data_IF_202959014688
#
_entry.id   IF_202959014688
#
_cell.length_a   1.000
_cell.length_b   1.000
_cell.length_c   1.000
_cell.angle_alpha   90.00
_cell.angle_beta   90.00
_cell.angle_gamma   90.00
#
_symmetry.space_group_name_H-M   'P 1'
#
loop_
_entity.id
_entity.type
_entity.pdbx_description
1 polymer ?
#
# COMPACT_ATOMS: atom_id res chain seq x y z
N UNK A 1 -11.40 -5.82 21.15
CA UNK A 1 -12.73 -5.75 20.16
C UNK A 1 -12.41 -4.40 19.72
N UNK A 2 -12.56 -3.32 21.06
CA UNK A 2 -12.59 -1.73 20.92
C UNK A 2 -12.35 -0.87 19.34
N UNK A 3 -10.85 -1.04 19.05
CA UNK A 3 -10.35 -0.15 17.48
C UNK A 3 -11.68 -0.53 16.52
N UNK A 4 -11.88 -1.48 16.50
CA UNK A 4 -12.85 -1.93 15.15
C UNK A 4 -14.52 -0.93 15.27
N UNK A 5 -14.86 -1.16 16.64
CA UNK A 5 -16.06 -0.22 16.93
C UNK A 5 -15.80 1.17 17.00
N UNK A 6 -14.42 1.72 17.98
CA UNK A 6 -13.94 2.61 17.96
C UNK A 6 -13.65 3.64 16.38
N UNK A 7 -13.35 3.16 15.74
CA UNK A 7 -13.04 3.18 14.17
C UNK A 7 -14.58 3.72 13.24
N UNK A 8 -15.43 2.48 13.20
CA UNK A 8 -16.53 2.75 12.57
C UNK A 8 -17.72 3.91 13.18
N UNK A 9 -17.44 4.32 14.78
CA UNK A 9 -18.13 5.11 15.55
C UNK A 9 -17.32 6.32 15.58
N UNK A 10 -16.28 6.66 14.74
CA UNK A 10 -15.12 7.96 14.28
C UNK A 10 -15.93 8.33 13.39
N UNK A 11 -15.89 7.29 12.59
CA UNK A 11 -16.36 7.67 11.25
C UNK A 11 -17.95 8.59 11.41
N UNK A 12 -18.67 7.53 11.58
CA UNK A 12 -20.41 8.39 11.92
C UNK A 12 -20.33 9.80 12.91
N UNK A 13 -19.12 10.01 13.71
CA UNK A 13 -19.34 11.30 14.46
C UNK A 13 -18.88 12.60 14.01
N UNK A 14 -18.48 12.51 12.81
CA UNK A 14 -17.71 13.68 11.78
C UNK A 14 -18.15 14.13 10.66
N UNK A 15 -19.09 13.48 10.35
CA UNK A 15 -20.39 13.85 9.73
C UNK A 15 -19.45 13.71 8.17
N UNK A 16 -18.71 12.91 7.72
CA UNK A 16 -18.51 12.94 6.91
C UNK A 16 -19.00 12.40 5.25
N UNK A 17 -18.89 13.16 4.41
CA UNK A 17 -19.80 12.74 3.06
C UNK A 17 -19.61 11.08 3.35
N UNK A 18 -21.09 10.57 2.85
CA UNK A 18 -21.86 8.94 2.89
C UNK A 18 -20.45 8.18 1.75
N UNK A 19 -20.46 9.07 0.59
CA UNK A 19 -19.21 8.53 -0.58
C UNK A 19 -17.94 8.29 -0.17
N UNK A 20 -17.85 8.71 0.98
CA UNK A 20 -16.20 9.05 1.94
C UNK A 20 -16.22 7.66 2.93
N UNK A 21 -17.52 6.95 3.30
CA UNK A 21 -17.48 6.09 4.64
C UNK A 21 -17.45 5.16 3.64
N UNK A 22 -18.20 5.23 2.46
CA UNK A 22 -18.75 3.52 1.59
C UNK A 22 -17.28 2.89 0.91
N UNK A 23 -16.10 4.58 0.87
CA UNK A 23 -14.26 3.79 0.50
C UNK A 23 -13.96 3.95 1.77
N UNK A 24 -14.03 4.27 3.02
CA UNK A 24 -12.81 3.84 3.69
C UNK A 24 -12.72 2.02 4.19
N UNK A 25 -11.62 1.94 4.49
CA UNK A 25 -11.11 0.90 4.92
C UNK A 25 -11.88 -0.27 5.76
N UNK A 26 -12.52 -1.18 4.99
CA UNK A 26 -13.49 -1.90 5.97
C UNK A 26 -12.67 -2.62 7.03
N UNK A 27 -11.89 -2.23 8.31
CA UNK A 27 -10.95 -2.81 9.14
C UNK A 27 -11.70 -4.18 10.03
N UNK A 28 -13.11 -3.95 9.92
CA UNK A 28 -13.88 -4.50 10.30
C UNK A 28 -14.30 -6.49 9.71
N UNK A 29 -13.91 -6.18 7.85
CA UNK A 29 -13.72 -7.08 7.33
C UNK A 29 -12.59 -7.64 7.27
N UNK A 30 -11.71 -7.01 7.15
CA UNK A 30 -10.04 -7.28 7.19
C UNK A 30 -9.80 -8.14 8.10
N UNK A 31 -10.18 -7.77 9.26
CA UNK A 31 -9.90 -8.60 10.54
C UNK A 31 -10.93 -10.14 10.36
N UNK A 32 -11.71 -9.92 9.76
CA UNK A 32 -12.84 -11.07 9.44
C UNK A 32 -11.87 -12.09 8.85
N UNK A 33 -11.16 -11.89 7.95
CA UNK A 33 -10.12 -12.92 7.04
C UNK A 33 -9.39 -13.14 7.39
N UNK A 34 -8.32 -11.96 8.15
CA UNK A 34 -7.40 -12.48 8.80
C UNK A 34 -7.66 -13.72 10.14
N UNK A 35 -8.90 -13.54 10.59
CA UNK A 35 -9.47 -14.52 11.38
C UNK A 35 -9.69 -15.75 10.53
N UNK A 36 -10.09 -16.06 9.59
CA UNK A 36 -10.16 -17.25 8.73
C UNK A 36 -8.60 -17.86 8.42
N UNK A 37 -7.50 -16.92 7.79
CA UNK A 37 -5.67 -16.98 7.34
C UNK A 37 -5.42 -17.98 8.69
N UNK A 38 -5.40 -17.25 10.16
CA UNK A 38 -4.96 -18.03 11.38
C UNK A 38 -5.45 -18.74 12.07
N UNK A 39 -6.63 -19.23 11.38
CA UNK A 39 -6.93 -20.78 11.43
C UNK A 39 -6.32 -22.03 9.85
N UNK A 40 -6.56 -20.87 9.33
CA UNK A 40 -6.18 -22.19 7.76
C UNK A 40 -4.63 -22.51 8.69
N UNK A 41 -4.01 -21.49 8.42
CA UNK A 41 -2.61 -21.66 9.29
C UNK A 41 -2.43 -22.57 10.18
N UNK A 42 -3.37 -22.42 11.55
CA UNK A 42 -3.52 -23.62 12.55
C UNK A 42 -4.13 -25.14 11.91
N UNK A 43 -5.13 -24.91 11.19
CA UNK A 43 -5.82 -26.44 10.58
C UNK A 43 -4.54 -26.69 9.77
N UNK A 44 -3.85 -26.37 9.24
CA UNK A 44 -2.55 -27.10 8.58
C UNK A 44 -1.86 -27.62 9.11
N UNK A 45 -1.28 -27.30 10.41
CA UNK A 45 -0.51 -27.49 11.44
C UNK A 45 0.76 -26.16 12.37
N UNK A 46 0.50 -25.22 10.81
CA UNK A 46 1.06 -23.46 11.36
C UNK A 46 0.76 -22.92 12.25
N UNK A 47 0.98 -23.50 13.19
CA UNK A 47 0.37 -22.77 15.05
C UNK A 47 1.13 -21.51 14.82
N UNK A 48 1.48 -20.49 15.61
CA UNK A 48 2.01 -19.39 16.40
C UNK A 48 3.48 -19.96 17.05
N UNK A 49 3.47 -20.80 17.33
CA UNK A 49 4.77 -20.98 18.09
C UNK A 49 5.74 -21.82 16.64
N UNK A 50 4.85 -22.91 16.02
CA UNK A 50 5.63 -23.30 14.62
C UNK A 50 6.01 -22.34 13.83
N UNK A 51 5.25 -21.51 14.07
CA UNK A 51 5.40 -21.02 12.54
C UNK A 51 6.91 -19.42 13.22
N UNK A 52 6.89 -19.06 14.35
CA UNK A 52 8.13 -18.29 14.81
C UNK A 52 9.46 -19.15 14.61
N UNK A 53 9.87 -20.71 14.93
CA UNK A 53 10.22 -21.35 14.85
C UNK A 53 11.55 -21.51 13.19
N UNK A 54 9.74 -21.45 12.17
CA UNK A 54 10.18 -21.84 11.26
C UNK A 54 10.82 -20.26 9.94
N UNK A 55 10.32 -19.30 10.71
CA UNK A 55 10.92 -17.47 10.30
C UNK A 55 11.64 -17.20 11.05
N UNK A 56 12.62 -17.71 11.91
CA UNK A 56 13.63 -16.95 12.65
C UNK A 56 14.98 -17.49 11.63
N UNK A 57 15.76 -16.41 11.06
CA UNK A 57 16.44 -16.62 10.35
C UNK A 57 17.79 -17.17 11.40
N UNK A 58 17.81 -16.76 12.96
CA UNK A 58 19.06 -17.37 13.41
C UNK A 58 19.26 -19.05 13.96
N UNK A 59 17.78 -19.73 13.25
CA UNK A 59 17.70 -21.00 14.05
C UNK A 59 18.09 -22.16 12.76
N UNK A 60 19.01 -22.66 12.99
CA UNK A 60 19.40 -23.89 11.95
C UNK A 60 18.19 -25.06 11.94
N UNK A 61 17.04 -24.83 11.58
CA UNK A 61 15.98 -25.76 11.65
C UNK A 61 16.21 -26.25 10.32
N UNK A 62 15.89 -27.73 9.76
CA UNK A 62 16.01 -28.25 8.75
C UNK A 62 14.70 -27.91 7.81
N UNK A 63 14.21 -27.19 8.30
CA UNK A 63 13.11 -26.33 7.73
C UNK A 63 12.80 -24.99 7.56
N UNK A 64 13.29 -24.26 6.82
CA UNK A 64 13.02 -22.53 6.49
C UNK A 64 11.82 -22.11 5.96
N UNK A 65 10.74 -21.30 6.64
CA UNK A 65 9.82 -20.53 5.75
C UNK A 65 10.17 -19.65 5.45
N UNK A 66 9.61 -19.04 4.01
CA UNK A 66 9.88 -18.05 3.83
C UNK A 66 8.35 -17.20 3.35
N UNK A 67 7.63 -16.28 3.66
CA UNK A 67 6.66 -15.63 3.08
C UNK A 67 7.13 -15.28 2.13
N UNK A 68 6.41 -14.59 1.36
CA UNK A 68 6.78 -13.51 0.58
C UNK A 68 5.74 -12.62 -0.42
N UNK A 69 5.76 -11.50 -0.80
CA UNK A 69 4.48 -10.50 -1.22
C UNK A 69 5.36 -10.54 -2.64
N UNK A 70 4.46 -11.01 -3.57
CA UNK A 70 5.27 -11.18 -5.21
C UNK A 70 4.70 -10.05 -5.78
N UNK A 71 4.79 -9.11 -6.76
CA UNK A 71 3.98 -8.31 -7.81
C UNK A 71 3.95 -9.64 -8.59
N UNK A 72 1.98 -9.78 -9.28
CA UNK A 72 1.32 -10.73 -9.88
C UNK A 72 1.56 -9.85 -11.43
N UNK A 73 3.16 -10.36 -11.54
CA UNK A 73 3.66 -9.71 -13.04
C UNK A 73 3.77 -8.53 -13.38
N UNK A 74 2.92 -8.10 -14.80
CA UNK A 74 2.86 -6.90 -15.34
C UNK A 74 1.86 -5.90 -14.49
N UNK A 75 1.09 -6.83 -13.11
CA UNK A 75 0.11 -5.75 -12.59
C UNK A 75 0.74 -5.42 -10.87
N UNK A 76 0.25 -4.41 -10.55
CA UNK A 76 0.56 -3.91 -9.04
C UNK A 76 0.30 -5.13 -8.32
N UNK A 77 -0.34 -6.35 -8.43
CA UNK A 77 -1.24 -7.05 -7.77
C UNK A 77 -0.13 -7.96 -6.73
N UNK A 78 -0.64 -7.58 -5.08
CA UNK A 78 0.47 -8.17 -4.44
C UNK A 78 -0.38 -9.58 -3.92
N UNK A 79 0.50 -10.71 -4.58
CA UNK A 79 0.15 -11.83 -4.39
C UNK A 79 1.07 -12.75 -3.17
N UNK A 80 0.22 -12.68 -2.19
CA UNK A 80 0.90 -13.22 -0.66
C UNK A 80 1.30 -14.75 -1.65
N UNK A 81 2.36 -15.34 -1.00
CA UNK A 81 3.01 -16.35 -0.83
C UNK A 81 4.50 -17.41 0.02
N UNK A 82 3.06 -18.20 0.97
CA UNK A 82 4.41 -19.03 1.92
C UNK A 82 4.72 -19.95 1.20
N UNK A 83 6.31 -20.34 1.49
CA UNK A 83 7.00 -21.32 0.98
C UNK A 83 7.41 -22.46 2.46
N UNK A 84 7.81 -23.44 2.39
CA UNK A 84 8.64 -24.31 3.26
C UNK A 84 9.62 -24.98 2.77
N UNK A 85 10.91 -25.06 3.03
CA UNK A 85 12.02 -25.50 2.35
C UNK A 85 12.32 -27.13 3.06
N UNK A 86 12.57 -27.78 2.32
CA UNK A 86 12.19 -29.07 3.00
C UNK A 86 14.08 -29.32 2.52
N UNK A 87 14.69 -30.03 3.14
CA UNK A 87 16.07 -30.73 3.18
C UNK A 87 15.92 -32.20 2.93
N UNK A 88 16.30 -32.94 1.91
CA UNK A 88 16.21 -34.20 1.01
C UNK A 88 17.38 -34.57 0.45
N UNK A 89 17.49 -35.78 1.14
CA UNK A 89 19.04 -36.76 0.57
C UNK A 89 18.34 -38.20 -0.03
N UNK A 90 18.60 -38.73 -1.25
CA UNK A 90 17.88 -39.86 -1.33
C UNK A 90 16.95 -40.71 -1.45
N UNK A 91 15.75 -39.23 -1.72
CA UNK A 91 14.81 -39.58 -1.79
C UNK A 91 13.98 -39.54 -0.34
N UNK A 92 14.63 -39.40 0.86
CA UNK A 92 13.86 -39.44 1.96
C UNK A 92 14.16 -37.66 2.66
N UNK A 93 13.45 -37.32 3.27
CA UNK A 93 13.72 -36.14 4.12
C UNK A 93 15.02 -36.52 5.28
N UNK A 94 15.57 -35.64 5.12
CA UNK A 94 16.60 -35.49 5.96
C UNK A 94 16.64 -34.35 6.99
N UNK A 95 16.15 -34.34 7.86
CA UNK A 95 16.27 -35.07 9.14
C UNK A 95 15.46 -36.30 9.88
N UNK A 96 16.26 -36.66 10.57
CA UNK A 96 15.37 -37.62 11.63
C UNK A 96 14.60 -36.92 12.91
N UNK A 97 15.05 -35.57 12.71
CA UNK A 97 14.33 -34.18 14.08
C UNK A 97 13.23 -33.58 12.94
N UNK A 98 12.58 -33.91 11.86
CA UNK A 98 11.29 -33.71 11.57
C UNK A 98 10.15 -34.09 13.01
N UNK A 99 9.96 -33.00 13.60
CA UNK A 99 9.12 -32.87 14.83
C UNK A 99 7.30 -33.77 14.25
N UNK A 100 7.20 -34.33 14.98
CA UNK A 100 5.08 -34.90 14.82
C UNK A 100 4.91 -33.40 14.17
N UNK A 101 4.78 -32.58 14.54
CA UNK A 101 4.37 -31.18 13.89
C UNK A 101 4.84 -30.96 12.66
N UNK A 102 6.20 -31.06 12.16
CA UNK A 102 6.72 -30.92 10.86
C UNK A 102 6.68 -32.26 9.84
N UNK A 103 6.37 -33.38 10.51
CA UNK A 103 5.63 -34.54 9.66
C UNK A 103 4.33 -34.29 9.03
N UNK A 104 3.82 -34.16 9.85
CA UNK A 104 1.92 -33.61 9.83
C UNK A 104 1.68 -32.31 8.95
N UNK A 105 2.41 -31.52 8.78
CA UNK A 105 2.25 -30.16 7.71
C UNK A 105 2.50 -30.52 6.34
N UNK A 106 3.51 -31.44 6.60
CA UNK A 106 3.96 -32.21 5.20
C UNK A 106 3.23 -33.00 4.89
N UNK A 107 2.59 -33.77 5.05
CA UNK A 107 1.71 -34.90 4.99
C UNK A 107 0.11 -34.15 4.66
N UNK A 108 -0.43 -32.67 5.54
CA UNK A 108 -1.54 -32.14 5.10
C UNK A 108 -1.17 -31.21 3.98
N UNK A 109 -0.39 -30.97 3.54
CA UNK A 109 0.16 -30.16 2.47
C UNK A 109 -0.40 -31.09 1.55
N UNK A 110 0.78 -32.48 1.11
CA UNK A 110 0.48 -33.68 0.69
C UNK A 110 -1.02 -33.85 0.44
N UNK A 111 -1.68 -34.04 0.96
CA UNK A 111 -3.37 -34.82 1.05
C UNK A 111 -3.77 -33.47 0.46
N UNK A 112 -3.72 -32.08 0.62
CA UNK A 112 -4.50 -31.03 -0.11
C UNK A 112 -4.50 -31.07 -1.59
N UNK A 113 -2.54 -31.34 -2.21
CA UNK A 113 -2.26 -31.15 -3.11
C UNK A 113 -2.94 -32.36 -3.83
N UNK A 114 -2.93 -33.46 -3.56
CA UNK A 114 -3.04 -34.76 -3.64
C UNK A 114 -4.58 -34.60 -4.49
N UNK A 115 -5.56 -33.60 -3.77
CA UNK A 115 -7.24 -33.85 -4.14
C UNK A 115 -7.73 -33.06 -5.06
N UNK A 116 -6.74 -32.50 -6.28
CA UNK A 116 -7.17 -32.13 -7.57
C UNK A 116 -8.16 -32.81 -7.79
N UNK A 117 -8.87 -32.76 -8.67
CA UNK A 117 -10.46 -33.49 -9.41
C UNK A 117 -10.22 -34.06 -10.40
N UNK A 118 -9.00 -33.89 -10.75
CA UNK A 118 -8.11 -34.85 -12.09
C UNK A 118 -8.28 -36.26 -12.27
N UNK A 119 -9.69 -36.86 -12.09
CA UNK A 119 -9.69 -37.90 -12.61
C UNK A 119 -9.20 -38.86 -13.71
N UNK A 120 -7.90 -39.79 -13.56
CA UNK A 120 -7.61 -40.43 -15.14
C UNK A 120 -8.85 -41.49 -15.10
N UNK A 121 -9.46 -41.14 -16.41
CA UNK A 121 -10.55 -42.17 -17.18
C UNK A 121 -9.43 -43.48 -17.50
N UNK A 122 -10.00 -44.61 -17.09
CA UNK A 122 -9.28 -45.84 -17.18
C UNK A 122 -9.34 -45.84 -19.12
N UNK A 123 -8.15 -45.85 -19.61
CA UNK A 123 -8.23 -46.03 -21.16
C UNK A 123 -8.34 -47.05 -21.76
N UNK A 124 -9.85 -47.53 -22.31
CA UNK A 124 -9.48 -48.92 -23.11
C UNK A 124 -8.89 -48.31 -24.86
N UNK A 125 -7.95 -49.42 -25.22
CA UNK A 125 -7.49 -49.00 -26.27
C UNK A 125 -8.33 -49.05 -27.71
N UNK A 126 -7.65 -48.25 -28.48
CA UNK A 126 -7.90 -48.18 -29.57
C UNK A 126 -6.42 -48.88 -30.52
N UNK A 127 -6.74 -49.91 -31.49
CA UNK A 127 -5.86 -50.42 -32.46
C UNK A 127 -6.16 -49.67 -33.84
N UNK A 128 -4.69 -49.68 -34.26
CA UNK A 128 -4.81 -49.05 -36.12
C UNK A 128 -4.44 -47.68 -36.87
N UNK A 129 -3.84 -47.72 -37.45
CA UNK A 129 -3.56 -47.33 -38.83
C UNK A 129 -3.44 -45.64 -39.24
N UNK A 130 -2.33 -45.47 -39.53
CA UNK A 130 -1.51 -44.68 -40.42
C UNK A 130 -2.58 -44.53 -41.37
N UNK A 131 -2.00 -43.87 -42.51
CA UNK A 131 -1.19 -42.07 -42.21
C UNK A 131 -1.55 -41.04 -43.14
N UNK A 132 -0.32 -39.78 -43.20
CA UNK A 132 -0.38 -38.37 -44.11
C UNK A 132 -1.19 -37.22 -44.43
N UNK A 133 -1.13 -36.36 -43.69
CA UNK A 133 -0.39 -35.79 -44.70
C UNK A 133 -0.54 -33.94 -43.85
N UNK A 134 1.11 -33.15 -44.08
CA UNK A 134 1.01 -31.79 -43.64
C UNK A 134 1.36 -31.15 -45.02
N UNK A 135 1.57 -29.85 -45.29
CA UNK A 135 2.30 -28.79 -44.84
C UNK A 135 1.71 -27.60 -44.67
N UNK A 136 2.93 -26.69 -43.54
CA UNK A 136 3.67 -25.57 -43.45
C UNK A 136 2.26 -24.01 -43.09
N UNK A 137 2.85 -23.35 -42.63
CA UNK A 137 3.87 -22.36 -42.37
C UNK A 137 3.46 -21.26 -41.09
N UNK A 138 4.14 -20.85 -40.85
CA UNK A 138 5.45 -20.45 -40.37
C UNK A 138 5.76 -19.03 -39.22
N UNK A 139 7.23 -18.49 -39.21
CA UNK A 139 7.34 -17.84 -38.11
C UNK A 139 8.06 -18.05 -36.78
N UNK A 140 8.33 -18.10 -35.89
CA UNK A 140 10.00 -16.93 -35.89
C UNK A 140 9.65 -15.41 -34.82
N UNK A 141 9.97 -15.69 -33.46
CA UNK A 141 10.90 -15.11 -32.86
C UNK A 141 11.07 -13.46 -32.81
N UNK A 142 12.00 -13.30 -32.03
CA UNK A 142 12.70 -13.29 -31.06
C UNK A 142 13.28 -12.95 -29.60
N UNK A 143 13.79 -13.11 -28.59
CA UNK A 143 14.78 -12.40 -27.65
C UNK A 143 13.52 -11.94 -26.31
N UNK A 144 13.47 -11.52 -25.12
CA UNK A 144 15.52 -11.82 -24.25
C UNK A 144 14.91 -12.89 -23.72
N UNK A 145 16.57 -13.64 -23.46
CA UNK A 145 16.76 -14.10 -22.05
C UNK A 145 18.34 -13.29 -21.50
N UNK A 146 17.65 -13.81 -20.27
CA UNK A 146 19.21 -13.29 -19.30
C UNK A 146 19.53 -14.44 -18.25
N UNK A 147 20.33 -15.57 -18.89
CA UNK A 147 21.81 -15.88 -17.99
C UNK A 147 21.30 -16.66 -16.87
N UNK A 148 21.03 -18.16 -16.91
CA UNK A 148 21.54 -18.84 -16.19
C UNK A 148 23.19 -19.84 -16.07
N UNK A 149 24.01 -19.53 -15.56
CA UNK A 149 25.46 -19.40 -15.97
C UNK A 149 25.36 -21.25 -15.26
N UNK A 150 25.55 -22.16 -15.81
CA UNK A 150 26.30 -23.51 -16.12
C UNK A 150 27.54 -23.51 -15.80
N UNK A 151 28.38 -23.72 -15.51
CA UNK A 151 29.58 -24.02 -14.85
C UNK A 151 29.91 -25.40 -15.24
N UNK A 152 29.99 -26.08 -16.64
CA UNK A 152 30.40 -27.37 -16.35
C UNK A 152 31.48 -27.76 -17.02
N UNK A 153 32.69 -28.03 -16.09
CA UNK A 153 34.35 -28.10 -16.04
C UNK A 153 34.41 -29.73 -16.13
N UNK A 154 34.79 -30.63 -16.99
CA UNK A 154 35.10 -31.94 -16.64
C UNK A 154 36.17 -31.78 -16.59
N UNK A 155 36.85 -33.10 -15.53
CA UNK A 155 37.78 -33.99 -15.95
C UNK A 155 38.15 -35.21 -15.37
N UNK A 156 38.17 -35.89 -15.23
CA UNK A 156 38.95 -37.26 -14.61
C UNK A 156 37.54 -38.00 -14.05
N UNK A 157 37.77 -39.23 -13.79
CA UNK A 157 36.91 -40.60 -13.69
C UNK A 157 38.20 -40.22 -12.23
N UNK A 158 37.34 -41.08 -11.18
CA UNK A 158 38.25 -41.78 -10.05
C UNK A 158 37.13 -43.15 -9.55
N UNK A 159 37.01 -43.69 -9.23
CA UNK A 159 35.98 -44.97 -8.64
C UNK A 159 36.42 -44.84 -7.18
N UNK A 160 34.85 -45.04 -6.56
CA UNK A 160 35.02 -45.28 -5.07
C UNK A 160 34.46 -44.01 -3.94
N UNK A 161 33.25 -43.54 -4.23
CA UNK A 161 32.21 -43.06 -2.95
C UNK A 161 31.43 -42.78 -3.87
N UNK A 162 29.85 -43.05 -2.77
CA UNK A 162 28.66 -42.01 -3.36
C UNK A 162 28.26 -41.53 -2.37
N UNK A 163 28.51 -40.06 -2.77
CA UNK A 163 28.45 -39.08 -1.92
C UNK A 163 26.78 -39.09 -1.70
N UNK A 164 25.78 -38.87 -0.80
CA UNK A 164 24.31 -38.41 -0.67
C UNK A 164 24.18 -37.71 -1.54
N UNK A 165 22.94 -37.86 -2.21
CA UNK A 165 22.49 -36.43 -3.30
C UNK A 165 21.58 -35.43 -2.32
N UNK A 166 21.86 -34.50 -1.86
CA UNK A 166 21.60 -33.14 -0.77
C UNK A 166 21.10 -32.44 -1.96
N UNK A 167 19.71 -31.94 -2.08
CA UNK A 167 18.56 -31.35 -2.61
C UNK A 167 17.86 -30.56 -1.57
N UNK A 168 17.37 -29.08 -2.00
CA UNK A 168 16.30 -29.08 -1.45
C UNK A 168 14.96 -28.51 -2.00
N UNK A 169 13.97 -29.08 -1.49
CA UNK A 169 12.33 -29.23 -2.24
C UNK A 169 12.02 -28.22 -1.65
N UNK A 170 10.95 -27.66 -2.37
CA UNK A 170 10.54 -26.41 -1.98
C UNK A 170 8.98 -26.19 -2.12
N UNK A 171 8.09 -26.59 -1.29
CA UNK A 171 7.14 -26.76 -0.83
C UNK A 171 6.21 -25.49 -0.59
N UNK A 172 5.00 -25.16 -1.80
CA UNK A 172 4.40 -23.97 -2.11
C UNK A 172 2.94 -23.77 -0.81
N UNK A 173 2.73 -23.46 0.38
CA UNK A 173 1.38 -23.56 1.07
C UNK A 173 -0.03 -23.09 0.31
N UNK A 174 -0.93 -23.74 0.24
CA UNK A 174 -1.95 -23.49 -0.11
C UNK A 174 -3.00 -22.29 0.52
N UNK A 175 -2.93 -21.07 0.58
CA UNK A 175 -3.11 -20.29 1.66
C UNK A 175 -4.68 -19.43 0.51
N UNK A 176 -5.79 -19.51 1.20
CA UNK A 176 -6.60 -19.40 0.09
C UNK A 176 -7.24 -18.01 0.96
N UNK A 177 -7.00 -17.85 2.26
CA UNK A 177 -7.76 -16.85 2.66
C UNK A 177 -6.43 -15.27 3.06
N UNK A 178 -5.89 -15.54 2.70
CA UNK A 178 -4.27 -14.47 2.68
C UNK A 178 -4.56 -13.80 1.37
N UNK A 179 -4.69 -14.56 0.08
CA UNK A 179 -4.97 -13.96 -1.05
C UNK A 179 -6.59 -13.33 -1.06
N UNK A 180 -7.63 -13.31 -0.51
CA UNK A 180 -8.61 -12.74 0.08
C UNK A 180 -8.23 -11.18 0.88
N UNK A 181 -7.34 -11.37 1.66
CA UNK A 181 -7.14 -10.52 2.81
C UNK A 181 -6.42 -9.38 1.71
N UNK A 182 -5.45 -9.23 0.62
CA UNK A 182 -4.75 -8.71 0.01
C UNK A 182 -5.41 -8.86 -1.25
N UNK A 183 -6.61 -9.51 -1.78
CA UNK A 183 -7.42 -8.91 -2.54
C UNK A 183 -8.51 -7.67 -2.32
N UNK A 184 -8.81 -7.68 -1.05
CA UNK A 184 -9.56 -6.34 -0.40
C UNK A 184 -8.91 -5.52 -0.07
N UNK A 185 -7.94 -5.44 0.54
CA UNK A 185 -6.69 -4.39 1.44
C UNK A 185 -6.70 -3.80 0.06
N UNK A 186 -6.09 -4.17 -1.20
CA UNK A 186 -5.75 -3.65 -1.93
C UNK A 186 -6.76 -2.91 -2.86
N UNK A 187 -7.67 -3.35 -2.95
CA UNK A 187 -9.60 -2.89 -3.23
C UNK A 187 -9.22 -1.34 -2.66
N UNK A 188 -9.35 -1.91 -1.62
CA UNK A 188 -10.17 -0.16 -0.77
C UNK A 188 -8.68 0.85 -0.83
N UNK A 189 -7.55 0.21 -1.02
CA UNK A 189 -6.29 1.15 -0.83
C UNK A 189 -6.73 2.06 -2.62
N UNK A 190 -6.73 1.29 -3.55
CA UNK A 190 -7.10 1.82 -4.90
C UNK A 190 -8.16 2.82 -4.93
N UNK A 191 -9.13 2.16 -4.33
CA UNK A 191 -10.46 2.95 -3.67
C UNK A 191 -9.63 4.05 -2.97
N UNK A 192 -9.28 4.39 -2.12
CA UNK A 192 -9.05 5.72 -1.51
C UNK A 192 -7.98 6.42 -2.30
N UNK A 193 -6.98 6.14 -2.96
CA UNK A 193 -6.41 6.76 -3.89
C UNK A 193 -7.16 7.48 -4.94
N UNK A 194 -7.97 7.01 -5.20
CA UNK A 194 -8.85 7.38 -6.43
C UNK A 194 -9.65 8.26 -5.59
N UNK A 195 -9.97 8.20 -4.69
CA UNK A 195 -10.69 9.23 -4.24
C UNK A 195 -10.19 10.23 -3.93
N UNK A 196 -9.11 10.20 -3.12
CA UNK A 196 -8.24 11.26 -2.68
C UNK A 196 -7.95 12.37 -3.84
N UNK A 197 -7.55 11.64 -5.37
CA UNK A 197 -7.24 12.21 -6.69
C UNK A 197 -8.48 12.94 -7.25
N UNK A 198 -9.49 12.36 -6.72
CA UNK A 198 -10.74 13.10 -6.90
C UNK A 198 -11.25 14.49 -6.33
N UNK A 199 -11.03 14.49 -4.93
CA UNK A 199 -11.35 15.56 -4.28
C UNK A 199 -10.12 16.38 -4.04
N UNK A 200 -8.87 16.25 -4.22
CA UNK A 200 -8.02 17.01 -4.78
C UNK A 200 -8.16 17.37 -6.05
N UNK A 201 -8.17 17.22 -6.79
CA UNK A 201 -8.71 17.89 -8.48
C UNK A 201 -10.14 18.89 -8.18
N UNK A 202 -11.45 18.21 -7.39
CA UNK A 202 -12.28 18.91 -7.00
C UNK A 202 -12.24 20.56 -6.28
N UNK A 203 -11.25 20.24 -4.88
CA UNK A 203 -10.46 21.50 -4.43
C UNK A 203 -9.93 22.32 -5.06
N UNK A 204 -8.71 21.75 -6.01
CA UNK A 204 -8.09 22.43 -6.44
C UNK A 204 -8.47 23.24 -7.73
N UNK A 205 -9.59 22.71 -8.35
CA UNK A 205 -10.56 23.50 -9.15
C UNK A 205 -11.67 24.61 -8.12
N UNK A 206 -11.82 24.34 -7.78
CA UNK A 206 -12.47 25.28 -6.16
C UNK A 206 -11.82 26.12 -6.10
N UNK A 207 -10.54 26.34 -5.32
CA UNK A 207 -9.28 26.89 -5.25
C UNK A 207 -9.20 28.30 -6.22
N UNK A 208 -8.46 27.75 -7.48
CA UNK A 208 -8.68 28.43 -9.20
C UNK A 208 -9.62 29.12 -8.95
N UNK A 209 -10.73 28.65 -8.93
CA UNK A 209 -12.52 29.83 -9.09
C UNK A 209 -11.96 30.85 -8.26
N UNK A 210 -12.35 30.32 -6.58
CA UNK A 210 -12.10 31.73 -5.62
C UNK A 210 -11.13 32.54 -6.08
N UNK A 211 -9.95 32.23 -6.18
CA UNK A 211 -8.52 33.06 -6.60
C UNK A 211 -9.24 33.99 -7.83
N UNK A 212 -9.86 33.50 -8.63
CA UNK A 212 -10.11 34.34 -9.91
C UNK A 212 -10.86 35.53 -9.23
N UNK A 213 -12.01 34.84 -8.42
CA UNK A 213 -13.01 35.70 -8.12
C UNK A 213 -12.35 37.16 -6.91
N UNK A 214 -11.89 36.40 -6.14
CA UNK A 214 -10.94 37.41 -4.67
C UNK A 214 -10.21 38.45 -5.94
N UNK A 215 -9.60 37.93 -6.85
CA UNK A 215 -8.71 38.63 -7.95
C UNK A 215 -9.34 39.76 -8.27
N UNK A 216 -10.70 39.29 -9.21
CA UNK A 216 -11.46 40.84 -9.52
C UNK A 216 -12.07 41.73 -8.24
N UNK A 217 -12.28 40.65 -7.08
CA UNK A 217 -13.01 41.95 -6.11
C UNK A 217 -11.79 42.87 -5.24
N UNK A 218 -10.36 42.80 -5.54
CA UNK A 218 -9.62 43.44 -4.98
C UNK A 218 -8.79 43.90 -6.02
N UNK A 219 -9.44 44.30 -7.37
CA UNK A 219 -8.96 44.96 -8.47
C UNK A 219 -8.41 46.68 -8.04
N UNK A 220 -7.16 47.44 -7.71
CA UNK A 220 -7.16 48.91 -7.99
C UNK A 220 -8.21 49.51 -9.06
N UNK A 221 -8.96 50.18 -8.25
CA UNK A 221 -9.47 51.10 -9.08
C UNK A 221 -10.10 52.28 -8.45
N UNK A 222 -9.89 53.53 -9.26
CA UNK A 222 -10.13 55.01 -8.98
C UNK A 222 -11.67 55.07 -9.29
N UNK A 223 -12.26 54.20 -9.76
CA UNK A 223 -14.32 54.52 -9.76
C UNK A 223 -14.99 53.62 -9.13
N UNK A 224 -14.82 52.73 -8.52
CA UNK A 224 -15.30 51.46 -7.60
C UNK A 224 -14.93 50.93 -6.26
N UNK A 225 -15.69 49.94 -5.25
CA UNK A 225 -14.84 50.07 -4.26
C UNK A 225 -14.15 49.22 -4.60
N UNK A 226 -12.91 48.28 -3.77
CA UNK A 226 -12.72 47.64 -3.48
C UNK A 226 -12.00 47.50 -2.20
N UNK A 227 -12.00 45.46 -1.60
CA UNK A 227 -12.08 45.74 -0.63
C UNK A 227 -10.62 44.93 -0.40
N UNK A 228 -9.66 44.98 -1.29
CA UNK A 228 -7.94 44.62 -1.42
C UNK A 228 -7.08 44.67 0.08
N UNK A 229 -7.94 45.76 1.03
CA UNK A 229 -6.81 46.05 2.18
C UNK A 229 -7.70 44.93 3.34
N UNK A 230 -8.69 44.57 3.26
CA UNK A 230 -9.61 43.47 4.12
C UNK A 230 -9.12 42.21 3.88
N UNK A 231 -8.65 42.23 2.39
CA UNK A 231 -8.73 40.80 1.76
C UNK A 231 -6.94 40.25 2.50
N UNK A 232 -6.18 41.62 2.48
CA UNK A 232 -5.26 41.15 2.46
C UNK A 232 -4.84 40.90 4.02
N UNK A 233 -5.74 41.78 4.82
CA UNK A 233 -5.64 41.30 6.75
C UNK A 233 -6.31 39.91 7.32
N UNK A 234 -6.98 39.44 6.11
CA UNK A 234 -7.38 38.07 6.20
C UNK A 234 -6.61 36.98 6.06
N UNK A 235 -5.55 37.42 4.45
CA UNK A 235 -4.58 36.43 4.23
C UNK A 235 -3.07 36.22 5.24
N UNK A 236 -3.04 37.52 5.77
CA UNK A 236 -2.14 37.91 6.22
C UNK A 236 -1.85 36.97 7.86
N UNK A 237 -3.39 37.41 8.26
CA UNK A 237 -3.74 36.19 9.64
C UNK A 237 -3.76 34.81 9.21
N UNK A 238 -4.54 34.64 8.21
CA UNK A 238 -4.23 32.96 7.93
C UNK A 238 -2.81 32.43 7.58
N UNK A 239 -1.79 33.05 6.90
CA UNK A 239 -0.80 32.79 7.00
C UNK A 239 0.15 32.49 8.29
N UNK A 240 -0.26 33.83 9.57
CA UNK A 240 -0.15 33.68 10.83
C UNK A 240 -0.52 32.57 11.51
N UNK A 241 -2.06 32.12 11.35
CA UNK A 241 -2.29 30.57 11.77
C UNK A 241 -1.84 29.50 11.19
N UNK A 242 -1.09 29.34 10.02
CA UNK A 242 0.07 28.67 9.91
C UNK A 242 -0.91 27.39 9.74
N UNK A 243 -2.40 27.15 9.47
CA UNK A 243 -3.39 25.96 9.71
C UNK A 243 -2.57 24.38 9.58
N UNK A 244 -2.76 24.22 8.55
CA UNK A 244 -2.15 23.14 7.48
C UNK A 244 -0.63 22.28 7.64
N UNK A 245 0.18 23.87 7.81
CA UNK A 245 1.63 23.23 8.16
C UNK A 245 2.28 24.32 8.94
N UNK A 246 3.75 24.06 9.67
CA UNK A 246 4.32 24.79 10.01
C UNK A 246 5.92 25.35 9.38
N UNK A 247 5.92 26.64 9.35
CA UNK A 247 7.12 27.19 9.03
C UNK A 247 8.31 27.45 10.38
N UNK A 248 8.16 27.43 11.10
CA UNK A 248 9.10 27.47 12.25
C UNK A 248 9.71 26.56 12.32
N UNK A 249 11.20 26.75 12.76
CA UNK A 249 12.17 25.16 13.11
C UNK A 249 12.28 24.31 13.42
N UNK A 250 11.20 24.31 14.95
CA UNK A 250 10.63 23.30 15.60
C UNK A 250 9.50 22.70 15.59
N UNK A 251 8.81 23.23 14.53
CA UNK A 251 7.77 21.96 14.10
C UNK A 251 7.08 22.31 12.68
N UNK A 252 8.24 22.47 11.76
CA UNK A 252 8.37 22.46 10.39
C UNK A 252 7.66 21.04 9.39
N UNK A 253 6.43 21.67 9.03
CA UNK A 253 6.31 20.56 7.81
C UNK A 253 4.61 20.19 8.47
N UNK A 254 3.82 19.23 7.17
CA UNK A 254 2.48 19.00 7.52
C UNK A 254 2.06 19.01 9.25
N UNK A 255 0.67 19.65 9.91
CA UNK A 255 0.44 19.12 11.06
C UNK A 255 -1.00 18.41 10.99
N UNK A 256 -1.02 17.76 12.32
CA UNK A 256 -1.98 16.65 12.56
C UNK A 256 -2.98 17.30 12.38
N UNK A 257 -4.32 17.04 12.11
CA UNK A 257 -5.84 17.25 12.38
C UNK A 257 -5.90 17.64 13.29
N UNK A 258 -5.42 17.30 15.11
CA UNK A 258 -5.71 17.68 16.15
C UNK A 258 -5.30 19.40 16.03
N UNK A 259 -4.04 19.67 15.70
CA UNK A 259 -4.02 20.72 15.70
C UNK A 259 -4.26 21.67 14.04
N UNK A 260 -4.25 21.17 13.70
CA UNK A 260 -5.02 21.71 12.26
C UNK A 260 -6.36 22.70 12.85
N UNK A 261 -6.73 21.39 13.54
CA UNK A 261 -8.85 22.10 14.05
C UNK A 261 -8.39 22.74 15.09
N UNK A 262 -7.47 23.01 15.99
CA UNK A 262 -7.28 23.84 16.52
C UNK A 262 -6.76 25.59 16.17
N UNK A 263 -5.89 25.52 15.33
CA UNK A 263 -5.66 26.61 14.45
C UNK A 263 -6.68 26.74 13.67
N UNK A 264 -7.74 26.24 12.92
CA UNK A 264 -8.60 26.61 12.36
C UNK A 264 -9.59 27.10 13.28
N UNK A 265 -10.37 26.59 14.17
CA UNK A 265 -10.87 27.46 14.85
C UNK A 265 -10.51 28.56 16.01
N UNK A 266 -9.00 28.99 16.20
CA UNK A 266 -8.11 30.32 16.34
C UNK A 266 -8.59 31.62 15.69
N UNK A 267 -8.54 30.81 13.81
CA UNK A 267 -8.79 31.65 12.80
C UNK A 267 -9.88 32.48 12.58
N UNK A 268 -10.54 31.69 13.11
CA UNK A 268 -12.32 31.94 12.74
C UNK A 268 -12.81 32.62 13.85
N UNK A 269 -12.08 32.29 15.37
CA UNK A 269 -11.97 33.61 16.22
C UNK A 269 -11.63 34.49 16.23
N UNK A 270 -10.18 34.78 15.66
CA UNK A 270 -9.39 36.20 15.47
C UNK A 270 -10.37 37.02 13.82
N UNK A 271 -10.47 36.29 13.28
CA UNK A 271 -11.91 37.07 12.15
C UNK A 271 -13.08 37.93 12.65
N UNK A 272 -13.71 37.22 13.42
CA UNK A 272 -14.84 37.61 14.54
C UNK A 272 -14.51 38.70 15.48
N UNK A 273 -13.28 38.33 16.00
CA UNK A 273 -13.22 39.49 17.22
C UNK A 273 -12.91 40.55 16.40
N UNK A 274 -11.60 40.72 15.10
CA UNK A 274 -11.58 41.59 14.57
C UNK A 274 -12.76 42.69 13.58
N UNK A 275 -13.31 41.69 13.41
CA UNK A 275 -14.69 41.94 12.99
C UNK A 275 -14.88 42.03 11.25
N UNK A 276 -13.64 41.23 10.79
CA UNK A 276 -13.39 41.10 9.48
C UNK A 276 -14.47 41.06 8.23
N UNK A 277 -15.20 39.88 8.86
CA UNK A 277 -16.68 39.78 7.92
C UNK A 277 -17.11 40.92 7.83
N UNK A 278 -17.73 41.90 8.80
CA UNK A 278 -18.29 43.28 8.61
C UNK A 278 -17.62 44.16 7.90
N UNK A 279 -16.57 44.15 8.05
CA UNK A 279 -15.82 45.46 7.64
C UNK A 279 -15.68 45.41 5.98
N UNK A 280 -16.48 44.46 5.21
CA UNK A 280 -16.40 44.58 3.79
C UNK A 280 -17.49 45.26 3.06
N UNK A 281 -16.84 46.27 2.17
CA UNK A 281 -17.64 47.25 1.50
C UNK A 281 -18.44 46.48 0.34
N UNK A 282 -18.23 45.16 -0.17
CA UNK A 282 -19.01 44.70 -1.29
C UNK A 282 -19.57 43.54 -0.84
N UNK A 283 -21.01 42.93 -1.28
CA UNK A 283 -21.17 41.43 -0.59
C UNK A 283 -20.75 40.51 -0.90
N UNK A 284 -20.39 40.33 -2.34
CA UNK A 284 -19.47 39.31 -2.94
C UNK A 284 -18.17 38.61 -2.45
N UNK A 285 -17.64 39.82 -1.85
CA UNK A 285 -16.11 39.72 -0.52
C UNK A 285 -16.48 38.71 0.33
N UNK A 286 -18.13 38.72 1.19
CA UNK A 286 -18.39 38.14 2.25
C UNK A 286 -18.56 36.22 1.40
N UNK A 287 -19.04 36.45 0.49
CA UNK A 287 -19.54 35.24 -0.15
C UNK A 287 -18.56 34.42 -0.49
N UNK A 288 -17.60 34.95 -1.01
CA UNK A 288 -15.82 34.37 -0.95
C UNK A 288 -15.46 34.02 0.01
N UNK A 289 -15.73 34.83 1.38
CA UNK A 289 -15.00 34.65 2.54
C UNK A 289 -15.60 33.22 3.43
N UNK A 290 -17.13 33.03 2.73
CA UNK A 290 -17.81 32.11 3.42
C UNK A 290 -17.40 31.26 2.29
N UNK A 291 -16.85 30.70 1.30
CA UNK A 291 -16.20 29.97 0.20
C UNK A 291 -15.07 29.04 0.73
N UNK A 292 -14.33 30.59 1.04
CA UNK A 292 -12.63 30.63 2.07
C UNK A 292 -13.20 29.56 3.17
N UNK A 293 -13.73 29.85 3.80
CA UNK A 293 -13.85 29.56 5.05
C UNK A 293 -14.16 27.52 5.55
N UNK A 294 -15.60 27.69 4.18
CA UNK A 294 -15.55 26.09 3.44
C UNK A 294 -14.63 25.36 3.16
N UNK A 295 -13.89 26.24 2.21
CA UNK A 295 -12.73 25.08 1.66
C UNK A 295 -11.81 24.59 2.98
N UNK A 296 -11.52 25.11 3.58
CA UNK A 296 -10.83 25.14 5.06
C UNK A 296 -10.89 23.95 5.75
N UNK A 297 -12.26 23.82 5.76
CA UNK A 297 -12.98 22.98 6.87
C UNK A 297 -13.28 21.66 5.87
N UNK A 298 -13.87 21.93 4.51
CA UNK A 298 -13.08 20.64 3.86
C UNK A 298 -12.10 19.76 3.78
N UNK A 299 -10.96 20.82 3.65
CA UNK A 299 -9.35 20.24 3.87
C UNK A 299 -9.13 19.66 5.11
N UNK A 300 -9.47 19.90 6.08
CA UNK A 300 -9.93 19.33 7.54
C UNK A 300 -10.40 18.31 7.33
N UNK A 301 -11.46 18.32 7.03
CA UNK A 301 -11.80 16.76 6.97
C UNK A 301 -11.33 15.74 6.06
N UNK A 302 -10.49 15.95 4.91
CA UNK A 302 -10.17 15.90 4.39
C UNK A 302 -8.89 14.88 4.77
N UNK A 303 -7.93 15.94 5.77
CA UNK A 303 -7.16 15.38 6.59
C UNK A 303 -7.61 14.04 7.61
N UNK A 304 -8.42 14.55 8.60
CA UNK A 304 -9.33 13.79 9.56
C UNK A 304 -9.46 12.44 8.68
N UNK A 305 -9.81 12.15 7.72
CA UNK A 305 -10.55 10.93 6.86
C UNK A 305 -8.85 10.54 6.37
N UNK A 306 -8.39 10.77 5.86
CA UNK A 306 -6.55 10.35 5.39
C UNK A 306 -5.90 9.78 7.22
N UNK A 307 -5.72 10.38 7.99
CA UNK A 307 -5.68 9.99 9.22
C UNK A 307 -5.98 8.98 10.05
N UNK A 308 -7.61 8.65 9.87
CA UNK A 308 -8.72 8.00 10.38
C UNK A 308 -8.22 6.45 9.48
N UNK A 309 -7.77 6.75 8.01
CA UNK A 309 -7.56 5.18 6.79
C UNK A 309 -6.53 5.03 6.88
N UNK A 310 -5.19 6.03 7.64
CA UNK A 310 -3.88 5.29 7.81
C UNK A 310 -3.73 4.88 8.64
N UNK A 311 -3.91 5.31 10.40
CA UNK A 311 -4.29 4.35 11.41
C UNK A 311 -4.63 3.03 11.07
N UNK A 312 -5.94 3.26 10.29
CA UNK A 312 -6.52 1.73 10.34
C UNK A 312 -6.29 0.66 9.50
N UNK A 313 -5.34 1.35 8.27
CA UNK A 313 -4.02 0.43 7.09
C UNK A 313 -3.38 -0.19 7.91
N UNK A 314 -2.08 0.92 8.76
CA UNK A 314 -1.25 0.90 9.83
C UNK A 314 -1.49 -0.67 11.08
N UNK A 315 -2.64 -0.11 11.51
CA UNK A 315 -3.42 -0.98 12.58
C UNK A 315 -3.74 -2.58 12.04
N UNK A 316 -3.94 -2.26 10.76
CA UNK A 316 -4.28 -3.84 9.84
C UNK A 316 -3.30 -4.61 9.08
N UNK A 317 -1.86 -3.75 9.28
CA UNK A 317 -0.89 -4.70 8.97
C UNK A 317 0.04 -4.80 9.70
N UNK A 318 0.38 -3.99 11.19
CA UNK A 318 1.30 -3.92 11.95
C UNK A 318 0.99 -5.09 13.07
N UNK A 319 -0.65 -5.24 13.56
CA UNK A 319 -0.78 -6.09 14.62
C UNK A 319 -0.94 -7.92 14.12
N UNK A 320 -0.66 -7.93 12.92
CA UNK A 320 -1.45 -9.39 12.21
C UNK A 320 -0.23 -9.72 11.10
N UNK A 321 0.45 -8.65 10.63
CA UNK A 321 1.54 -9.29 9.39
C UNK A 321 2.91 -9.42 11.05
N UNK A 322 4.02 -10.00 10.92
CA UNK A 322 5.11 -10.03 11.64
C UNK A 322 6.04 -9.15 12.16
N UNK A 323 6.46 -9.71 12.73
CA UNK A 323 7.78 -8.23 13.23
C UNK A 323 8.93 -8.12 12.70
N UNK A 324 9.48 -9.28 11.97
CA UNK A 324 9.61 -9.64 10.72
C UNK A 324 9.98 -8.67 9.24
N UNK A 325 8.44 -8.56 9.06
CA UNK A 325 7.73 -7.81 7.97
C UNK A 325 7.69 -6.03 8.03
N UNK A 326 7.47 -5.71 9.67
CA UNK A 326 7.97 -4.80 10.24
C UNK A 326 9.32 -4.11 10.43
N UNK A 327 10.12 -4.75 10.49
CA UNK A 327 11.38 -4.38 10.44
C UNK A 327 12.01 -4.19 8.92
N UNK A 328 11.27 -5.14 7.54
CA UNK A 328 11.41 -5.10 6.38
C UNK A 328 10.89 -3.66 5.84
N UNK A 329 9.91 -3.59 6.10
CA UNK A 329 9.16 -2.43 5.60
C UNK A 329 9.41 -1.24 6.56
N UNK A 330 9.87 -1.10 7.10
CA UNK A 330 10.69 -0.06 8.60
C UNK A 330 11.85 0.11 7.81
N UNK A 331 12.54 -0.71 7.25
CA UNK A 331 14.23 -0.22 6.36
C UNK A 331 13.94 0.04 5.34
N UNK A 332 12.81 -1.06 4.46
CA UNK A 332 12.80 -0.63 2.65
C UNK A 332 11.83 0.67 2.89
N UNK A 333 10.73 0.27 3.12
CA UNK A 333 9.87 1.30 2.97
C UNK A 333 9.66 3.05 2.66
N UNK A 334 10.60 3.24 4.05
CA UNK A 334 11.36 4.54 4.04
C UNK A 334 12.08 5.00 2.32
N UNK A 335 12.65 3.88 2.41
CA UNK A 335 13.84 4.50 1.04
C UNK A 335 13.27 4.14 -0.21
N UNK A 336 11.96 3.58 -0.30
CA UNK A 336 11.78 3.24 -1.48
C UNK A 336 10.62 4.08 -1.91
N UNK A 337 9.87 4.28 -0.63
CA UNK A 337 8.98 5.97 -0.70
C UNK A 337 9.65 7.03 -1.10
N UNK A 338 11.05 7.41 -0.54
CA UNK A 338 11.72 8.10 -1.32
C UNK A 338 12.09 8.53 -2.80
N UNK A 339 12.75 7.43 -2.81
CA UNK A 339 13.17 7.09 -4.12
C UNK A 339 12.34 7.45 -5.09
N UNK A 340 11.12 6.63 -4.41
CA UNK A 340 9.61 6.68 -5.87
C UNK A 340 9.42 8.54 -5.95
N UNK A 341 9.42 8.96 -4.40
CA UNK A 341 8.87 10.52 -4.17
C UNK A 341 9.88 11.36 -5.38
N UNK A 342 11.34 10.99 -5.29
CA UNK A 342 12.65 12.10 -5.39
C UNK A 342 12.49 11.36 -7.72
N UNK A 343 11.82 9.78 -7.91
CA UNK A 343 11.50 10.01 -8.85
C UNK A 343 10.39 10.15 -9.84
N UNK A 344 9.07 11.09 -8.90
CA UNK A 344 8.05 11.30 -9.27
C UNK A 344 8.32 13.30 -9.53
N UNK A 345 9.36 13.36 -8.47
CA UNK A 345 10.02 14.81 -8.70
C UNK A 345 10.92 15.33 -9.56
N UNK A 346 11.46 14.49 -10.16
CA UNK A 346 12.37 14.50 -11.53
C UNK A 346 11.43 14.57 -12.95
N UNK A 347 10.49 13.57 -12.38
CA UNK A 347 9.47 13.02 -14.01
C UNK A 347 9.08 14.11 -14.13
N UNK A 348 8.66 14.95 -13.25
CA UNK A 348 7.31 15.98 -13.38
C UNK A 348 8.16 17.22 -13.45
N UNK A 349 9.57 17.32 -13.01
CA UNK A 349 10.83 18.44 -13.02
C UNK A 349 11.04 18.73 -14.95
N UNK A 350 10.91 17.43 -15.15
CA UNK A 350 11.30 17.22 -16.83
C UNK A 350 9.65 17.38 -17.72
N UNK A 351 9.10 17.34 -17.02
CA UNK A 351 7.45 17.86 -17.46
C UNK A 351 7.55 19.15 -17.45
N UNK A 352 7.61 20.03 -16.50
CA UNK A 352 7.49 21.33 -15.92
C UNK A 352 8.57 21.97 -16.86
N UNK A 353 10.15 21.87 -16.70
CA UNK A 353 11.12 22.42 -17.23
C UNK A 353 11.96 22.27 -18.45
N UNK A 354 11.75 20.32 -18.91
CA UNK A 354 12.39 19.65 -19.98
C UNK A 354 13.34 19.32 -19.83
N UNK A 355 13.90 18.40 -20.61
CA UNK A 355 14.48 17.32 -20.44
C UNK A 355 15.91 17.59 -20.09
N UNK A 356 16.35 18.56 -19.85
CA UNK A 356 17.37 19.35 -19.23
C UNK A 356 17.45 18.98 -17.70
N UNK A 357 16.74 19.39 -17.12
CA UNK A 357 15.82 19.40 -15.94
C UNK A 357 16.89 18.26 -14.97
N UNK A 358 17.65 18.82 -13.83
CA UNK A 358 18.83 18.38 -12.56
C UNK A 358 17.75 18.44 -11.52
N UNK A 359 17.50 17.40 -10.93
CA UNK A 359 16.78 17.72 -9.82
C UNK A 359 18.20 17.76 -8.42
N UNK A 360 18.04 18.45 -7.68
CA UNK A 360 19.05 19.15 -6.88
C UNK A 360 18.55 18.72 -5.47
N UNK A 361 18.93 18.00 -4.65
CA UNK A 361 18.88 18.34 -3.13
C UNK A 361 19.01 18.95 -2.71
N UNK A 362 17.73 20.09 -1.84
CA UNK A 362 18.35 21.24 -1.25
C UNK A 362 18.59 20.75 0.14
N UNK A 363 19.99 20.61 0.54
CA UNK A 363 21.25 20.74 1.53
C UNK A 363 21.06 21.53 2.39
N UNK A 364 20.36 22.35 3.04
CA UNK A 364 20.40 23.61 3.94
C UNK A 364 21.64 22.94 4.91
N UNK A 365 22.47 23.78 5.21
CA UNK A 365 23.40 24.09 6.24
C UNK A 365 23.06 24.29 7.68
#
# INVERSE_FOLDING_TARGET
MKFAHDFKETLRRQDFPPHWIDQAIPYGQLKKVLKRVARELNDLGLDPETLRQLLDPANDSPLAAKYRLNAAGNSKLLRPKLTVLVHMRDGNAVDASLTPASRSLIERIAALQSHDPAQPIPAAAPEDNVPTKSPALSAESLANAETELSDTQRCLQVEGQSSPTEHYERIEVPLVFDSEFFDILQSDVNNLDALQAKEEKAMVTEIVALRQEISHLTKPSRLSKSDLARWRAIFELYLDAQVFFSTNEQDHGSRTSQTAAKQLQWFQEEITKRNLVKSFKIAESREALVRFLSLNAVLLKNLQFQEINQVAIYKILKNNLDIQLERYMRKYFPKEAKEKQRANEIERGIEDYGPEYVHSECSVM
#
